data_IF_689825464239
#
_entry.id   IF_689825464239
#
_cell.length_a   1.000
_cell.length_b   1.000
_cell.length_c   1.000
_cell.angle_alpha   90.00
_cell.angle_beta   90.00
_cell.angle_gamma   90.00
#
_symmetry.space_group_name_H-M   'P 1'
#
loop_
_entity.id
_entity.type
_entity.pdbx_description
1 polymer ?
#
# COMPACT_ATOMS: atom_id res chain seq x y z
N UNK A 1 -49.94 -63.01 13.58
CA UNK A 1 -50.68 -61.60 14.30
C UNK A 1 -49.92 -60.50 14.29
N UNK A 2 -49.89 -59.50 12.93
CA UNK A 2 -49.88 -58.05 13.49
C UNK A 2 -48.06 -58.14 13.91
N UNK A 3 -47.81 -57.18 12.54
CA UNK A 3 -47.26 -56.09 11.91
C UNK A 3 -46.58 -55.12 13.58
N UNK A 4 -45.34 -54.63 12.77
CA UNK A 4 -44.74 -53.35 13.49
C UNK A 4 -43.35 -53.87 13.13
N UNK A 5 -42.74 -53.71 11.79
CA UNK A 5 -42.70 -52.18 11.29
C UNK A 5 -41.38 -51.47 11.37
N UNK A 6 -40.55 -51.05 11.22
CA UNK A 6 -39.55 -49.83 10.45
C UNK A 6 -39.62 -48.70 10.89
N UNK A 7 -39.36 -48.58 12.90
CA UNK A 7 -39.64 -47.24 13.45
C UNK A 7 -38.22 -47.48 14.11
N UNK A 8 -37.01 -47.85 13.96
CA UNK A 8 -35.90 -48.09 14.68
C UNK A 8 -34.57 -47.57 14.39
N UNK A 9 -34.53 -46.70 13.15
CA UNK A 9 -33.71 -45.94 12.96
C UNK A 9 -33.86 -44.79 11.97
N UNK A 10 -35.11 -44.03 12.51
CA UNK A 10 -35.18 -42.51 12.47
C UNK A 10 -35.01 -41.91 13.43
N UNK A 11 -34.54 -41.69 14.79
CA UNK A 11 -34.87 -41.15 16.28
C UNK A 11 -32.96 -40.97 16.33
N UNK A 12 -31.77 -40.74 15.88
CA UNK A 12 -30.98 -40.41 15.59
C UNK A 12 -29.89 -39.85 15.07
N UNK A 13 -31.55 -39.02 14.52
CA UNK A 13 -30.36 -37.61 13.26
C UNK A 13 -31.35 -36.41 13.70
N UNK A 14 -31.96 -36.21 14.93
CA UNK A 14 -32.45 -35.43 15.44
C UNK A 14 -31.72 -34.86 16.74
N UNK A 15 -30.76 -34.68 17.18
CA UNK A 15 -29.60 -34.09 18.37
C UNK A 15 -28.67 -33.46 17.79
N UNK A 16 -28.95 -32.62 16.97
CA UNK A 16 -27.46 -31.56 16.18
C UNK A 16 -27.97 -30.40 16.24
N UNK A 17 -28.93 -30.20 16.71
CA UNK A 17 -29.90 -28.36 16.33
C UNK A 17 -29.28 -27.53 17.51
N UNK A 18 -29.00 -28.19 18.45
CA UNK A 18 -28.68 -27.47 20.09
C UNK A 18 -27.25 -27.19 20.65
N UNK A 19 -26.57 -26.25 19.52
CA UNK A 19 -25.08 -25.79 19.80
C UNK A 19 -25.05 -24.62 19.41
N UNK A 20 -26.31 -23.74 19.05
CA UNK A 20 -26.23 -22.30 18.95
C UNK A 20 -27.63 -21.71 19.56
N UNK A 21 -28.09 -22.37 20.93
CA UNK A 21 -28.98 -21.52 21.58
C UNK A 21 -27.84 -20.86 22.14
N UNK A 22 -27.30 -19.49 21.58
CA UNK A 22 -26.68 -18.96 22.73
C UNK A 22 -27.78 -18.17 23.75
N UNK A 23 -26.91 -17.67 24.39
CA UNK A 23 -28.11 -17.00 25.76
C UNK A 23 -29.39 -16.44 25.14
N UNK A 24 -30.14 -16.60 26.15
CA UNK A 24 -31.97 -15.36 25.88
C UNK A 24 -32.08 -13.89 26.35
N UNK A 25 -30.98 -13.60 25.66
CA UNK A 25 -30.95 -12.36 25.54
C UNK A 25 -32.58 -11.68 24.76
N UNK A 26 -33.28 -11.00 25.44
CA UNK A 26 -34.24 -10.14 24.93
C UNK A 26 -33.78 -9.58 23.42
N UNK A 27 -34.60 -9.45 22.24
CA UNK A 27 -34.21 -8.55 20.87
C UNK A 27 -33.89 -7.14 21.48
N UNK A 28 -32.45 -7.34 21.26
CA UNK A 28 -32.04 -5.84 21.15
C UNK A 28 -33.48 -4.57 20.32
N UNK A 29 -33.77 -3.92 21.53
CA UNK A 29 -34.32 -2.55 20.86
C UNK A 29 -33.74 -1.62 20.16
N UNK A 30 -34.18 -0.83 19.42
CA UNK A 30 -33.51 -0.22 18.28
C UNK A 30 -32.02 1.15 18.79
N UNK A 31 -32.08 0.21 20.50
CA UNK A 31 -30.86 1.05 21.00
C UNK A 31 -29.85 0.82 20.53
N UNK A 32 -28.72 2.13 20.05
CA UNK A 32 -27.10 1.21 19.57
C UNK A 32 -26.64 0.50 20.80
N UNK A 33 -26.38 -0.13 20.36
CA UNK A 33 -25.41 -1.17 21.95
C UNK A 33 -24.51 -0.37 22.08
N UNK A 34 -24.27 -0.16 23.35
CA UNK A 34 -22.92 0.66 23.74
C UNK A 34 -21.98 -0.08 24.22
N UNK A 35 -20.43 0.24 22.80
CA UNK A 35 -19.42 -1.03 22.92
C UNK A 35 -18.75 -0.24 24.21
N UNK A 36 -18.16 -1.03 24.67
CA UNK A 36 -16.63 -0.65 25.94
C UNK A 36 -15.45 0.04 24.48
N UNK A 37 -14.75 0.63 25.57
CA UNK A 37 -13.61 1.67 25.19
C UNK A 37 -12.52 0.62 24.44
N UNK A 38 -12.53 -0.74 24.53
CA UNK A 38 -11.86 -1.80 23.69
C UNK A 38 -12.33 -2.02 22.02
N UNK A 39 -13.52 -1.73 21.66
CA UNK A 39 -13.91 -1.54 20.14
C UNK A 39 -13.35 -0.19 19.73
N UNK A 40 -12.76 0.98 20.26
CA UNK A 40 -12.66 2.09 19.70
C UNK A 40 -11.33 2.44 19.80
N UNK A 41 -10.78 1.54 18.24
CA UNK A 41 -9.50 0.96 18.24
C UNK A 41 -8.80 2.65 17.70
N UNK A 42 -9.75 3.82 16.80
CA UNK A 42 -9.49 4.98 17.44
C UNK A 42 -9.53 6.16 17.98
N UNK A 43 -10.03 5.66 19.01
CA UNK A 43 -11.45 6.47 20.02
C UNK A 43 -12.30 6.65 19.52
N UNK A 44 -13.69 7.41 20.26
CA UNK A 44 -14.85 7.45 19.97
C UNK A 44 -15.04 8.72 18.66
N UNK A 45 -13.70 9.40 18.52
CA UNK A 45 -13.98 10.46 17.21
C UNK A 45 -13.73 9.58 15.89
N UNK A 46 -12.50 8.73 16.28
CA UNK A 46 -11.91 7.96 15.01
C UNK A 46 -12.16 6.46 14.80
N UNK A 47 -13.14 6.20 15.15
CA UNK A 47 -13.77 4.95 15.21
C UNK A 47 -15.00 4.74 13.99
N UNK A 48 -14.94 4.22 12.74
CA UNK A 48 -16.28 3.85 12.32
C UNK A 48 -16.68 2.41 12.27
N UNK A 49 -17.87 2.11 12.88
CA UNK A 49 -18.19 0.67 12.86
C UNK A 49 -18.92 0.85 11.25
N UNK A 50 -18.24 0.23 9.99
CA UNK A 50 -18.91 -0.26 8.89
C UNK A 50 -17.84 -1.53 8.78
N UNK A 51 -18.79 -2.49 8.12
CA UNK A 51 -18.51 -4.12 8.06
C UNK A 51 -18.62 -4.18 6.43
N UNK A 52 -19.18 -2.92 6.12
CA UNK A 52 -19.36 -3.23 4.25
C UNK A 52 -17.86 -3.38 3.26
N UNK A 53 -17.92 -2.98 2.35
CA UNK A 53 -16.91 -3.26 0.94
C UNK A 53 -16.77 -1.75 1.17
N UNK A 54 -17.19 -0.33 1.75
CA UNK A 54 -16.62 0.57 1.78
C UNK A 54 -15.95 0.96 3.07
N UNK A 55 -16.22 0.09 4.01
CA UNK A 55 -15.16 0.07 5.46
C UNK A 55 -14.01 1.42 5.55
N UNK A 56 -12.75 1.36 4.44
CA UNK A 56 -11.83 2.11 4.52
C UNK A 56 -11.80 3.03 3.70
N UNK A 57 -13.09 3.33 3.00
CA UNK A 57 -13.21 5.23 2.27
C UNK A 57 -13.86 5.99 2.97
N UNK A 58 -14.41 5.36 4.50
CA UNK A 58 -15.16 6.31 5.51
C UNK A 58 -13.62 7.59 6.32
N UNK A 59 -14.44 8.52 5.97
CA UNK A 59 -13.60 9.52 6.81
C UNK A 59 -14.31 9.39 8.46
N UNK A 60 -13.45 9.80 9.32
CA UNK A 60 -13.89 9.92 10.74
C UNK A 60 -14.43 10.47 11.33
N UNK A 61 -15.03 10.29 12.45
CA UNK A 61 -16.09 11.29 13.12
C UNK A 61 -15.68 12.69 13.19
N UNK A 62 -14.34 12.75 13.79
CA UNK A 62 -13.41 14.36 13.90
C UNK A 62 -13.80 14.64 12.82
N UNK A 63 -13.50 14.23 11.57
CA UNK A 63 -13.56 14.93 10.20
C UNK A 63 -14.82 15.23 9.70
N UNK A 64 -15.88 14.31 10.65
CA UNK A 64 -17.46 15.09 9.90
C UNK A 64 -17.69 16.08 10.53
N UNK A 65 -17.48 16.41 11.62
CA UNK A 65 -18.08 17.00 12.53
C UNK A 65 -17.44 18.59 12.34
N UNK A 66 -15.99 18.37 11.71
CA UNK A 66 -15.57 20.16 11.12
C UNK A 66 -15.78 20.22 9.83
N UNK A 67 -16.10 21.46 9.33
CA UNK A 67 -16.62 21.41 7.87
C UNK A 67 -15.43 22.53 7.18
N UNK A 68 -14.36 22.54 7.76
CA UNK A 68 -13.22 22.35 6.96
C UNK A 68 -12.28 21.35 6.68
N UNK A 69 -12.42 20.74 7.81
CA UNK A 69 -11.67 19.35 7.75
C UNK A 69 -12.75 18.14 6.46
N UNK A 70 -13.41 18.36 6.95
CA UNK A 70 -14.70 17.80 6.13
C UNK A 70 -14.22 17.74 4.66
N UNK A 71 -14.25 19.34 4.53
CA UNK A 71 -13.82 19.65 2.61
C UNK A 71 -12.49 19.70 2.36
N UNK A 72 -11.90 19.47 2.90
CA UNK A 72 -10.34 19.03 2.99
C UNK A 72 -10.23 17.61 2.30
N UNK A 73 -10.89 16.72 3.35
CA UNK A 73 -10.90 15.15 2.81
C UNK A 73 -11.20 15.07 1.66
N UNK A 74 -12.42 15.52 1.86
CA UNK A 74 -13.21 15.19 0.24
C UNK A 74 -12.54 15.57 -0.99
N UNK A 75 -11.62 17.05 -1.27
CA UNK A 75 -10.64 17.25 -1.75
C UNK A 75 -9.79 16.02 -1.95
N UNK A 76 -9.10 15.61 -1.14
CA UNK A 76 -8.03 14.14 -1.01
C UNK A 76 -8.49 13.36 -1.67
N UNK A 77 -9.79 12.94 -1.31
CA UNK A 77 -10.90 11.68 -2.32
C UNK A 77 -10.86 11.74 -3.63
N UNK A 78 -10.82 13.18 -3.84
CA UNK A 78 -10.68 13.87 -5.25
C UNK A 78 -9.61 14.05 -6.49
N UNK A 79 -8.31 13.64 -5.39
CA UNK A 79 -7.27 13.51 -5.60
C UNK A 79 -6.71 12.33 -5.67
N UNK A 80 -7.19 11.37 -5.48
CA UNK A 80 -6.67 9.79 -4.53
C UNK A 80 -7.41 9.15 -5.92
N UNK A 81 -8.88 9.38 -6.00
CA UNK A 81 -9.56 8.62 -6.94
C UNK A 81 -9.57 8.97 -8.64
N UNK A 82 -9.17 10.41 -8.44
CA UNK A 82 -9.35 10.45 -10.34
C UNK A 82 -7.89 9.99 -10.79
N UNK A 83 -7.93 10.31 -12.22
CA UNK A 83 -6.21 10.05 -13.10
C UNK A 83 -6.15 11.21 -13.22
N UNK A 84 -4.54 11.58 -13.25
CA UNK A 84 -3.93 12.39 -13.79
C UNK A 84 -4.07 12.48 -15.39
N UNK A 85 -4.11 13.43 -15.91
CA UNK A 85 -3.57 13.34 -17.24
C UNK A 85 -2.80 14.28 -18.13
N UNK A 86 -2.50 14.16 -19.20
CA UNK A 86 -1.55 14.74 -19.56
C UNK A 86 -1.60 15.90 -20.71
N UNK A 87 -3.22 16.29 -20.76
CA UNK A 87 -3.68 16.82 -21.81
C UNK A 87 -4.09 18.57 -20.45
N UNK A 88 -3.06 19.27 -21.23
CA UNK A 88 -3.31 20.83 -20.53
C UNK A 88 -4.75 21.65 -20.69
N UNK A 89 -4.84 21.99 -19.47
CA UNK A 89 -6.09 23.04 -18.84
C UNK A 89 -7.17 21.88 -18.46
N UNK A 90 -7.19 20.74 -18.43
CA UNK A 90 -8.50 19.53 -18.18
C UNK A 90 -7.87 19.48 -16.51
N UNK A 91 -8.94 19.07 -15.77
CA UNK A 91 -8.71 18.77 -14.59
C UNK A 91 -7.80 17.61 -14.24
N UNK A 92 -7.02 17.29 -13.59
CA UNK A 92 -5.97 17.10 -13.07
C UNK A 92 -5.04 16.86 -14.19
N UNK A 93 -5.19 17.44 -14.79
CA UNK A 93 -3.19 18.12 -15.78
C UNK A 93 -2.34 17.98 -14.72
N UNK A 94 -1.26 17.50 -15.80
CA UNK A 94 0.28 17.55 -15.38
C UNK A 94 0.66 15.95 -15.00
N UNK A 95 0.45 14.88 -15.94
CA UNK A 95 0.49 14.06 -15.78
C UNK A 95 2.05 14.08 -16.30
N UNK A 96 3.48 13.72 -15.48
CA UNK A 96 4.62 13.61 -15.87
C UNK A 96 4.84 12.85 -16.95
N UNK A 97 6.00 12.83 -17.83
CA UNK A 97 6.54 12.30 -19.05
C UNK A 97 6.72 10.58 -19.28
N UNK A 98 6.86 10.33 -17.36
CA UNK A 98 7.09 8.98 -17.54
C UNK A 98 6.54 8.78 -16.45
N UNK A 99 5.24 7.68 -16.25
CA UNK A 99 4.80 6.96 -14.58
C UNK A 99 4.54 5.68 -14.60
N UNK A 100 4.37 5.49 -13.44
CA UNK A 100 4.07 4.08 -12.66
C UNK A 100 2.42 4.09 -13.03
N UNK A 101 1.55 4.82 -12.54
CA UNK A 101 0.13 5.05 -12.16
C UNK A 101 -0.36 6.56 -12.73
N UNK A 102 -1.59 6.71 -13.16
CA UNK A 102 -2.31 7.70 -13.37
C UNK A 102 -3.11 8.39 -12.22
N UNK A 103 -3.47 7.53 -10.92
CA UNK A 103 -4.20 7.40 -9.61
C UNK A 103 -3.84 6.76 -8.71
N UNK A 104 -3.86 7.48 -7.59
CA UNK A 104 -3.91 6.69 -6.73
C UNK A 104 -4.17 5.21 -6.24
N UNK A 105 -5.91 5.20 -6.39
CA UNK A 105 -6.92 4.51 -5.97
C UNK A 105 -6.31 3.32 -6.91
N UNK A 106 -5.68 2.97 -7.98
CA UNK A 106 -4.93 2.06 -9.36
C UNK A 106 -4.25 1.37 -8.25
N UNK A 107 -3.18 1.83 -7.45
CA UNK A 107 -2.36 0.82 -6.82
C UNK A 107 -3.10 0.51 -5.18
N UNK A 108 -4.27 1.42 -4.59
CA UNK A 108 -4.98 1.35 -3.16
C UNK A 108 -6.46 1.22 -3.29
N UNK A 109 -6.57 -0.26 -4.03
CA UNK A 109 -8.28 -0.23 -4.19
C UNK A 109 -9.11 -0.19 -2.91
N UNK A 110 -9.99 0.46 -3.06
CA UNK A 110 -11.28 0.36 -2.30
C UNK A 110 -9.95 0.69 -0.66
N UNK A 111 -9.39 1.80 -0.89
CA UNK A 111 -8.88 2.55 0.32
C UNK A 111 -7.85 1.60 1.26
N UNK A 112 -8.16 0.36 1.64
CA UNK A 112 -7.69 -0.98 2.42
C UNK A 112 -7.44 -2.33 1.31
N UNK A 113 -7.72 -2.33 0.35
CA UNK A 113 -7.51 -3.06 -0.13
C UNK A 113 -5.52 -3.54 -0.66
N UNK A 114 -5.37 -4.42 -0.60
CA UNK A 114 -3.62 -4.60 -1.03
C UNK A 114 -3.64 -4.98 -2.75
N UNK A 115 -2.81 -4.97 -3.23
CA UNK A 115 -2.32 -5.45 -4.68
C UNK A 115 -2.95 -6.74 -4.56
N UNK A 116 -3.38 -6.68 -5.66
CA UNK A 116 -4.50 -8.70 -6.26
C UNK A 116 -3.17 -8.66 -6.70
N UNK A 117 -3.35 -9.94 -6.30
CA UNK A 117 -2.40 -10.76 -6.76
C UNK A 117 -2.81 -11.25 -8.39
N UNK A 118 -1.51 -10.88 -9.14
CA UNK A 118 -1.65 -11.01 -10.82
C UNK A 118 -0.75 -12.16 -11.38
N UNK A 119 -0.78 -12.43 -12.57
CA UNK A 119 -0.15 -13.40 -13.15
C UNK A 119 0.50 -12.74 -13.87
N UNK A 120 0.37 -11.13 -14.87
CA UNK A 120 1.16 -10.53 -15.72
C UNK A 120 1.37 -9.30 -14.70
N UNK A 121 2.46 -8.49 -15.22
CA UNK A 121 2.61 -7.59 -14.47
C UNK A 121 2.46 -6.42 -15.57
N UNK A 122 1.30 -5.71 -15.84
CA UNK A 122 0.41 -5.13 -16.88
C UNK A 122 -0.16 -3.66 -15.37
N UNK A 123 0.59 -2.37 -15.93
CA UNK A 123 -0.06 -1.32 -15.02
C UNK A 123 -1.62 -0.42 -15.37
N UNK A 124 -1.84 -1.43 -16.75
CA UNK A 124 -3.41 -1.01 -17.29
C UNK A 124 -4.35 -1.51 -16.19
N UNK A 125 -4.30 -2.66 -15.99
CA UNK A 125 -5.12 -3.72 -15.01
C UNK A 125 -4.81 -3.30 -13.80
N UNK A 126 -6.26 -2.33 -13.03
CA UNK A 126 -6.57 -1.70 -11.81
C UNK A 126 -6.28 -2.31 -10.49
N UNK A 127 -5.97 -4.29 -10.99
CA UNK A 127 -5.83 -4.58 -9.92
C UNK A 127 -4.05 -4.67 -9.77
N UNK A 128 -3.91 -4.23 -10.44
CA UNK A 128 -2.10 -4.37 -10.42
C UNK A 128 -2.00 -3.09 -9.64
N UNK A 129 -1.35 -3.44 -8.41
CA UNK A 129 -0.66 -2.34 -7.78
C UNK A 129 0.51 -2.78 -7.47
N UNK A 130 1.09 -3.62 -8.02
CA UNK A 130 2.90 -3.65 -7.92
C UNK A 130 3.73 -2.61 -8.24
N UNK A 131 4.95 -2.24 -7.67
CA UNK A 131 5.61 -1.77 -7.88
C UNK A 131 7.25 -2.59 -8.03
N UNK A 132 7.66 -2.12 -9.53
CA UNK A 132 8.92 -2.40 -9.81
C UNK A 132 10.09 -1.74 -8.98
N UNK A 133 11.25 -2.69 -8.89
CA UNK A 133 12.05 -2.59 -8.54
C UNK A 133 13.27 -2.99 -8.93
N UNK A 134 14.37 -2.79 -9.72
CA UNK A 134 15.69 -3.68 -10.34
C UNK A 134 17.02 -3.31 -9.24
N UNK A 135 17.56 -4.30 -9.15
CA UNK A 135 18.37 -4.03 -8.23
C UNK A 135 19.84 -5.13 -8.35
N UNK A 136 20.70 -4.66 -7.92
CA UNK A 136 22.39 -5.79 -8.20
C UNK A 136 22.00 -6.90 -7.20
N UNK A 137 22.03 -7.68 -7.50
CA UNK A 137 21.86 -9.09 -6.83
C UNK A 137 23.21 -9.25 -5.32
N UNK A 138 24.55 -8.91 -5.77
CA UNK A 138 25.76 -8.86 -5.55
C UNK A 138 25.61 -7.98 -4.02
N UNK A 139 25.20 -6.60 -4.23
CA UNK A 139 25.08 -5.13 -3.42
C UNK A 139 22.93 -5.50 -3.74
N UNK A 140 22.48 -5.81 -2.65
CA UNK A 140 21.30 -5.67 -2.86
C UNK A 140 20.47 -4.13 -2.23
N UNK A 141 21.70 -3.18 -3.16
CA UNK A 141 21.29 -1.60 -2.51
C UNK A 141 20.47 -1.39 -4.23
N UNK A 142 19.61 -0.26 -3.97
CA UNK A 142 19.04 0.55 -5.13
C UNK A 142 20.52 1.43 -6.13
N UNK A 143 21.42 1.54 -5.55
CA UNK A 143 22.54 2.32 -5.74
C UNK A 143 23.05 1.50 -7.30
N UNK A 144 23.66 0.70 -7.99
CA UNK A 144 23.91 0.47 -9.29
C UNK A 144 22.46 0.42 -9.83
N UNK A 145 21.32 0.32 -9.76
CA UNK A 145 20.31 0.64 -10.52
C UNK A 145 19.81 1.61 -10.94
N UNK A 146 20.69 2.69 -9.63
CA UNK A 146 20.19 3.84 -9.69
C UNK A 146 20.69 4.96 -11.05
N UNK A 147 21.58 4.94 -11.21
CA UNK A 147 21.57 5.69 -12.76
C UNK A 147 20.75 5.26 -13.64
N UNK A 148 19.98 4.44 -13.83
CA UNK A 148 19.37 4.31 -15.40
C UNK A 148 17.89 4.36 -14.47
N UNK A 149 17.64 3.67 -13.21
CA UNK A 149 16.32 3.87 -12.93
C UNK A 149 15.81 4.21 -11.57
N UNK A 150 14.82 4.97 -11.72
CA UNK A 150 14.47 5.72 -10.39
C UNK A 150 14.32 4.48 -9.11
N UNK A 151 14.08 4.68 -8.01
CA UNK A 151 13.56 3.61 -6.86
C UNK A 151 12.42 3.13 -7.24
N UNK A 152 11.45 3.98 -7.32
CA UNK A 152 10.50 3.42 -8.26
C UNK A 152 10.36 3.59 -9.43
N UNK A 153 10.48 2.50 -9.82
CA UNK A 153 10.82 2.36 -11.77
C UNK A 153 9.82 2.95 -12.49
N UNK A 154 9.83 3.69 -13.62
CA UNK A 154 8.57 4.24 -14.49
C UNK A 154 8.36 3.52 -15.36
N UNK A 155 7.31 2.50 -16.02
CA UNK A 155 6.79 2.08 -16.80
C UNK A 155 5.51 2.00 -18.05
N UNK A 156 5.47 3.41 -17.62
CA UNK A 156 4.30 3.75 -18.52
C UNK A 156 5.17 5.60 -18.99
N UNK A 157 4.29 5.80 -20.00
CA UNK A 157 5.00 6.98 -21.21
C UNK A 157 3.82 7.86 -21.33
N UNK A 158 3.85 9.20 -21.63
CA UNK A 158 3.04 9.71 -22.35
C UNK A 158 3.60 10.49 -23.69
N UNK A 159 3.06 9.66 -25.44
CA UNK A 159 4.00 9.84 -26.16
C UNK A 159 4.41 11.83 -26.03
N UNK A 160 5.12 11.61 -26.81
CA UNK A 160 6.15 11.29 -27.36
C UNK A 160 7.28 10.18 -26.29
N UNK A 161 7.25 10.56 -25.27
CA UNK A 161 8.02 9.88 -24.50
C UNK A 161 8.17 8.27 -24.78
N UNK A 162 9.11 7.37 -24.24
CA UNK A 162 9.41 6.59 -23.71
C UNK A 162 9.73 5.83 -22.47
N UNK A 163 8.96 4.55 -22.00
CA UNK A 163 9.18 4.36 -20.72
C UNK A 163 10.45 3.53 -20.14
N UNK A 164 11.33 3.73 -19.39
CA UNK A 164 12.67 3.20 -19.25
C UNK A 164 12.51 1.31 -19.29
N UNK A 165 11.00 0.96 -18.95
CA UNK A 165 11.28 -0.25 -19.38
C UNK A 165 9.90 -0.59 -20.05
N UNK A 166 10.12 -1.52 -21.04
CA UNK A 166 8.64 -1.45 -21.83
C UNK A 166 8.30 -3.45 -21.38
N UNK A 167 6.80 -2.60 -20.25
CA UNK A 167 6.01 -4.07 -19.81
C UNK A 167 6.16 -5.32 -20.59
N UNK A 168 5.91 -5.53 -21.66
CA UNK A 168 5.70 -6.38 -22.31
C UNK A 168 6.77 -7.37 -22.55
N UNK A 169 8.27 -6.76 -22.13
CA UNK A 169 9.12 -7.86 -21.69
C UNK A 169 9.30 -7.85 -20.37
N UNK A 170 7.98 -8.07 -19.58
CA UNK A 170 8.32 -8.17 -18.07
C UNK A 170 7.65 -9.66 -17.90
N UNK A 171 7.91 -10.32 -17.09
CA UNK A 171 7.74 -11.37 -16.61
C UNK A 171 7.20 -11.92 -15.48
N UNK A 172 6.13 -11.89 -15.08
CA UNK A 172 6.21 -11.90 -13.48
C UNK A 172 5.76 -13.61 -13.27
N UNK A 173 6.28 -14.27 -12.98
CA UNK A 173 5.54 -15.83 -12.12
C UNK A 173 5.54 -16.39 -10.65
N UNK A 174 4.87 -16.65 -10.36
CA UNK A 174 4.68 -17.33 -8.96
C UNK A 174 5.20 -18.50 -8.28
N UNK A 175 5.82 -18.72 -7.42
CA UNK A 175 6.54 -20.03 -7.24
C UNK A 175 6.15 -20.80 -5.50
N UNK A 176 6.15 -21.84 -5.47
CA UNK A 176 5.69 -22.78 -4.23
C UNK A 176 6.84 -22.02 -3.59
N UNK A 177 6.99 -22.11 -2.19
CA UNK A 177 8.09 -21.87 -1.18
C UNK A 177 7.78 -23.30 0.20
N UNK A 178 8.74 -23.19 0.68
CA UNK A 178 8.56 -24.60 1.83
C UNK A 178 9.59 -23.93 2.45
N UNK A 179 9.21 -23.54 3.75
CA UNK A 179 9.52 -22.74 4.81
C UNK A 179 10.22 -24.01 6.13
N UNK A 180 11.36 -23.35 6.83
CA UNK A 180 11.47 -24.07 8.13
C UNK A 180 10.66 -25.16 8.52
N UNK A 181 9.28 -25.09 8.45
CA UNK A 181 8.34 -25.70 9.19
C UNK A 181 7.65 -26.50 8.11
N UNK A 182 8.11 -26.77 7.46
CA UNK A 182 7.68 -27.62 6.13
C UNK A 182 6.81 -27.78 5.86
N UNK A 183 5.91 -25.81 5.94
CA UNK A 183 4.34 -25.41 5.77
C UNK A 183 3.40 -25.83 6.71
N UNK A 184 3.62 -26.50 7.89
CA UNK A 184 2.97 -26.88 8.99
C UNK A 184 2.64 -26.04 10.10
N UNK A 185 1.48 -25.58 10.88
CA UNK A 185 1.72 -25.44 11.87
C UNK A 185 1.47 -26.53 13.00
N UNK A 186 2.11 -26.31 14.48
CA UNK A 186 2.77 -27.04 15.37
C UNK A 186 1.24 -28.09 15.68
N UNK A 187 -0.37 -28.08 15.52
CA UNK A 187 -1.25 -28.79 15.23
C UNK A 187 -1.35 -29.82 14.02
N UNK A 188 -0.08 -29.44 13.32
CA UNK A 188 -0.32 -30.15 11.97
C UNK A 188 -1.10 -29.80 10.92
N UNK A 189 -1.98 -28.61 11.10
CA UNK A 189 -2.68 -27.59 9.61
C UNK A 189 -1.95 -27.44 8.82
N UNK A 190 -1.74 -27.56 7.43
CA UNK A 190 -0.99 -27.03 6.56
C UNK A 190 -1.32 -26.12 5.95
N UNK A 191 -0.41 -24.99 5.47
CA UNK A 191 -0.62 -23.95 4.92
C UNK A 191 0.27 -24.01 3.68
N UNK A 192 0.58 -22.54 2.37
CA UNK A 192 1.27 -22.80 1.42
C UNK A 192 1.58 -21.26 1.02
N UNK A 193 2.59 -21.26 1.10
CA UNK A 193 3.46 -20.19 0.83
C UNK A 193 3.89 -20.29 -0.51
N UNK A 194 3.73 -18.88 -1.21
CA UNK A 194 4.53 -18.58 -2.65
C UNK A 194 4.88 -17.33 -2.71
N UNK A 195 5.98 -17.32 -3.67
CA UNK A 195 6.73 -16.14 -3.71
C UNK A 195 6.87 -15.68 -5.11
N UNK A 196 6.88 -14.63 -5.30
CA UNK A 196 7.41 -13.61 -6.88
C UNK A 196 8.92 -13.83 -7.35
N UNK A 197 8.81 -14.16 -8.58
CA UNK A 197 10.06 -14.14 -9.24
C UNK A 197 9.53 -13.27 -10.70
N UNK A 198 10.80 -12.37 -10.67
CA UNK A 198 10.34 -11.19 -11.72
C UNK A 198 11.55 -11.25 -12.80
N UNK A 199 11.09 -11.41 -14.36
CA UNK A 199 12.69 -11.52 -15.12
C UNK A 199 12.05 -10.58 -15.89
N UNK A 200 12.95 -9.80 -16.70
CA UNK A 200 13.14 -8.31 -17.17
C UNK A 200 13.76 -8.91 -18.99
N UNK A 201 13.44 -8.79 -20.10
CA UNK A 201 13.91 -8.98 -21.01
C UNK A 201 14.89 -7.74 -21.41
N UNK A 202 16.12 -8.30 -22.41
CA UNK A 202 17.05 -6.94 -22.24
C UNK A 202 16.71 -6.12 -23.24
N UNK A 203 15.83 -6.48 -24.35
CA UNK A 203 15.20 -5.38 -25.32
C UNK A 203 14.25 -4.69 -24.95
N UNK A 204 13.60 -4.93 -23.50
CA UNK A 204 12.57 -4.12 -23.04
C UNK A 204 12.87 -2.84 -22.37
N UNK A 205 14.27 -3.03 -22.19
CA UNK A 205 15.41 -2.08 -21.32
C UNK A 205 15.62 -0.94 -22.22
N UNK A 206 15.27 0.53 -22.18
CA UNK A 206 15.39 1.80 -23.01
C UNK A 206 17.13 2.12 -22.84
N UNK A 207 17.73 1.46 -22.14
CA UNK A 207 19.18 1.88 -22.09
C UNK A 207 20.17 0.54 -22.40
N UNK A 208 21.13 1.11 -23.80
CA UNK A 208 21.65 -0.28 -24.24
C UNK A 208 22.69 -0.54 -23.59
N UNK A 209 23.07 0.21 -23.10
CA UNK A 209 24.60 -0.38 -22.19
C UNK A 209 24.16 -0.46 -20.88
N UNK A 210 22.78 -0.68 -20.49
CA UNK A 210 22.47 -1.76 -19.14
C UNK A 210 22.28 -2.92 -19.47
N UNK A 211 22.91 -3.41 -18.54
CA UNK A 211 23.52 -5.12 -18.72
C UNK A 211 22.36 -6.06 -17.52
N UNK A 212 20.78 -6.61 -18.05
CA UNK A 212 19.72 -7.19 -17.12
C UNK A 212 20.65 -8.26 -16.67
N UNK A 213 21.74 -8.92 -17.42
CA UNK A 213 22.15 -10.37 -16.64
C UNK A 213 22.88 -10.31 -15.49
N UNK A 214 23.33 -9.26 -15.22
CA UNK A 214 24.03 -8.86 -13.99
C UNK A 214 22.96 -8.12 -12.92
N UNK A 215 21.34 -8.11 -13.29
CA UNK A 215 20.54 -7.66 -12.29
C UNK A 215 19.91 -8.65 -11.74
N UNK A 216 18.81 -8.05 -11.00
CA UNK A 216 17.34 -8.78 -10.66
C UNK A 216 16.45 -7.76 -10.33
N UNK A 217 14.77 -8.21 -10.67
CA UNK A 217 14.34 -7.47 -10.19
C UNK A 217 12.92 -8.42 -9.33
N UNK A 218 12.89 -7.09 -8.34
CA UNK A 218 11.46 -7.26 -7.41
C UNK A 218 10.11 -6.49 -7.58
N UNK A 219 9.10 -7.14 -6.88
CA UNK A 219 7.83 -6.44 -6.79
C UNK A 219 7.63 -5.98 -5.46
N UNK A 220 7.04 -4.84 -5.82
CA UNK A 220 6.65 -4.63 -4.19
C UNK A 220 4.94 -4.36 -4.27
N UNK A 221 3.90 -4.74 -3.56
CA UNK A 221 2.54 -5.16 -3.32
C UNK A 221 2.33 -4.14 -2.32
N UNK A 222 1.97 -2.85 -2.95
CA UNK A 222 1.22 -1.36 -2.25
C UNK A 222 -0.06 -2.27 -1.15
N UNK A 223 0.03 -0.87 -0.13
CA UNK A 223 -0.44 -1.70 1.26
C UNK A 223 -1.90 -0.60 0.75
N UNK A 224 -2.37 -1.03 2.06
CA UNK A 224 -3.45 -0.19 2.60
C UNK A 224 -3.53 1.16 2.87
N UNK A 225 -3.95 2.20 3.06
CA UNK A 225 -4.00 3.38 3.23
C UNK A 225 -4.96 3.66 4.48
N UNK A 226 -6.17 3.16 5.07
CA UNK A 226 -7.09 3.26 6.03
C UNK A 226 -5.79 3.68 7.58
N UNK A 227 -6.55 4.06 8.72
CA UNK A 227 -5.33 4.15 9.74
C UNK A 227 -4.43 5.08 9.81
N UNK A 228 -3.56 5.91 8.61
CA UNK A 228 -2.51 6.34 8.16
C UNK A 228 -2.46 7.79 9.19
N UNK A 229 -3.65 8.57 9.19
CA UNK A 229 -3.79 9.47 9.72
C UNK A 229 -3.99 9.70 11.19
N UNK A 230 -4.16 8.16 12.02
CA UNK A 230 -3.84 8.08 13.05
C UNK A 230 -2.16 7.65 13.59
N UNK A 231 -1.90 7.20 12.88
CA UNK A 231 -0.44 7.20 13.27
C UNK A 231 0.44 8.43 13.31
N UNK A 232 0.08 9.31 12.00
CA UNK A 232 0.29 10.57 11.87
C UNK A 232 0.45 11.70 12.89
N UNK A 233 -0.98 11.40 13.99
CA UNK A 233 -1.28 11.79 15.33
C UNK A 233 -0.54 11.45 16.58
N UNK A 234 0.23 10.19 16.37
CA UNK A 234 1.44 10.37 17.52
C UNK A 234 2.25 11.16 17.51
N UNK A 235 2.33 11.29 18.94
CA UNK A 235 3.34 12.43 19.47
C UNK A 235 4.83 12.17 19.02
N UNK A 236 6.04 12.90 19.09
CA UNK A 236 7.33 12.43 18.93
C UNK A 236 7.50 12.20 19.97
N UNK A 237 7.30 12.30 21.29
CA UNK A 237 7.85 12.20 22.55
C UNK A 237 7.12 10.65 22.73
N UNK A 238 5.91 10.57 22.48
CA UNK A 238 4.99 9.37 22.42
C UNK A 238 5.60 8.15 22.09
N UNK A 239 6.26 8.46 20.49
CA UNK A 239 6.79 7.38 19.67
C UNK A 239 8.31 7.12 20.51
N UNK A 240 9.14 7.97 20.76
CA UNK A 240 10.36 7.84 21.12
C UNK A 240 10.43 7.37 22.51
N UNK A 241 9.17 7.25 23.63
CA UNK A 241 9.01 6.37 24.56
C UNK A 241 8.60 5.00 24.70
N UNK A 242 7.64 4.67 23.54
CA UNK A 242 7.56 3.29 23.05
C UNK A 242 8.53 2.67 22.22
N UNK A 243 9.43 3.55 21.34
CA UNK A 243 10.74 2.99 21.33
C UNK A 243 11.53 2.53 22.25
N UNK A 244 12.34 3.14 22.92
CA UNK A 244 12.55 3.11 24.24
C UNK A 244 11.81 2.14 25.31
N UNK A 245 11.32 2.28 25.70
CA UNK A 245 9.97 1.16 26.06
C UNK A 245 10.39 -0.77 25.38
N UNK A 246 10.28 -0.63 24.31
CA UNK A 246 10.37 -2.11 23.55
C UNK A 246 11.87 -2.11 23.42
N UNK A 247 12.70 -1.27 23.19
CA UNK A 247 14.08 -1.98 23.44
C UNK A 247 14.75 -2.31 24.61
N UNK A 248 14.55 -1.98 26.14
CA UNK A 248 14.21 -2.48 26.89
C UNK A 248 13.77 -4.10 27.39
N UNK A 249 12.63 -4.20 26.23
CA UNK A 249 12.17 -5.44 26.51
C UNK A 249 12.90 -6.39 24.93
N UNK A 250 13.68 -5.94 24.88
CA UNK A 250 14.26 -6.76 23.32
C UNK A 250 13.29 -7.02 22.24
N UNK A 251 12.32 -6.40 22.37
CA UNK A 251 11.73 -6.14 20.75
C UNK A 251 11.70 -5.63 20.28
N UNK A 252 12.08 -4.22 19.95
CA UNK A 252 12.65 -3.51 19.26
C UNK A 252 14.55 -3.27 18.72
N UNK A 253 15.46 -3.96 18.54
CA UNK A 253 16.69 -4.10 18.28
C UNK A 253 17.42 -3.11 17.23
N UNK A 254 16.48 -2.43 16.64
CA UNK A 254 16.60 -1.44 15.63
C UNK A 254 16.69 0.12 16.47
N UNK A 255 17.25 1.30 15.69
CA UNK A 255 17.33 2.67 15.99
C UNK A 255 15.81 3.03 15.34
N UNK A 256 15.60 4.03 16.60
CA UNK A 256 14.57 5.03 16.09
C UNK A 256 14.66 5.78 14.98
N UNK A 257 14.09 6.07 13.57
CA UNK A 257 14.11 6.80 12.42
C UNK A 257 14.84 8.14 13.00
N UNK A 258 15.90 9.03 11.66
CA UNK A 258 16.49 9.87 12.14
C UNK A 258 15.61 11.08 12.48
N UNK A 259 15.86 12.24 13.01
CA UNK A 259 14.99 13.28 13.09
C UNK A 259 15.27 14.23 11.29
N UNK A 260 14.31 14.40 10.79
CA UNK A 260 13.72 15.18 9.47
C UNK A 260 13.44 16.43 9.86
N UNK A 261 13.99 17.53 9.43
CA UNK A 261 13.61 18.69 9.25
C UNK A 261 12.50 18.82 8.04
N UNK A 262 11.73 19.41 9.42
CA UNK A 262 10.04 20.17 7.86
C UNK A 262 9.64 21.51 7.88
N UNK A 263 11.05 22.39 8.34
CA UNK A 263 10.63 23.71 8.74
C UNK A 263 10.84 23.66 7.15
N UNK A 264 9.72 24.24 6.67
CA UNK A 264 9.34 25.30 5.01
C UNK A 264 9.18 24.08 4.06
N UNK A 265 8.59 22.70 4.69
CA UNK A 265 8.25 21.45 3.93
C UNK A 265 7.28 21.57 4.04
N UNK A 266 6.60 21.52 5.20
CA UNK A 266 5.10 21.23 6.02
C UNK A 266 5.06 22.53 6.51
N UNK A 267 3.76 23.55 6.34
CA UNK A 267 3.21 24.49 6.93
C UNK A 267 2.60 23.93 8.10
N UNK A 268 1.53 22.47 8.21
CA UNK A 268 1.05 22.53 9.05
C UNK A 268 1.69 21.91 10.08
N UNK A 269 2.92 21.01 10.31
CA UNK A 269 3.84 20.43 11.42
C UNK A 269 5.78 20.59 11.27
N UNK A 270 5.59 21.73 10.89
CA UNK A 270 7.21 22.42 10.75
C UNK A 270 7.84 21.97 12.09
N UNK A 271 9.11 21.80 11.38
CA UNK A 271 10.48 21.92 12.79
C UNK A 271 10.82 19.92 12.71
N UNK A 272 11.76 19.65 13.86
CA UNK A 272 12.49 18.36 13.84
C UNK A 272 11.79 17.49 14.24
N UNK A 273 11.47 16.17 13.57
CA UNK A 273 10.68 15.20 14.01
C UNK A 273 10.94 13.52 13.50
N UNK A 274 11.10 12.73 14.24
CA UNK A 274 11.87 11.63 14.31
C UNK A 274 10.96 10.75 12.84
N UNK A 275 11.86 10.14 12.21
CA UNK A 275 11.73 9.61 11.11
C UNK A 275 10.64 8.53 11.11
N UNK A 276 9.38 8.25 10.78
CA UNK A 276 8.41 7.68 11.19
C UNK A 276 7.75 6.95 10.28
N UNK A 277 8.00 7.39 8.74
CA UNK A 277 7.41 6.56 7.35
C UNK A 277 8.26 6.27 6.28
N UNK A 278 7.70 5.24 5.54
CA UNK A 278 8.91 4.96 4.64
C UNK A 278 9.61 3.72 5.70
N UNK A 279 9.85 2.36 4.88
CA UNK A 279 10.68 1.54 5.47
C UNK A 279 11.96 1.34 5.59
N UNK A 280 12.98 2.79 5.68
CA UNK A 280 13.85 3.33 5.98
C UNK A 280 13.22 4.46 7.27
N UNK A 281 12.09 4.64 7.78
CA UNK A 281 11.62 5.92 8.20
C UNK A 281 12.89 6.91 7.44
N UNK A 282 12.46 7.03 6.68
CA UNK A 282 13.19 8.42 6.16
C UNK A 282 12.24 9.58 5.88
N UNK A 283 10.88 9.69 5.90
CA UNK A 283 9.49 10.68 6.45
C UNK A 283 9.36 10.92 7.89
N UNK A 284 9.29 11.87 7.92
CA UNK A 284 8.85 12.32 9.18
C UNK A 284 7.14 12.66 9.42
N UNK A 285 6.42 13.29 8.31
CA UNK A 285 5.47 13.17 8.20
C UNK A 285 4.53 12.20 7.08
N UNK A 286 2.74 12.57 7.30
CA UNK A 286 2.10 11.52 6.25
C UNK A 286 1.95 12.47 5.06
N UNK A 287 2.10 13.94 4.88
CA UNK A 287 2.49 14.67 4.15
C UNK A 287 3.57 14.77 3.33
N UNK A 288 4.99 14.87 4.05
CA UNK A 288 6.13 14.58 2.63
C UNK A 288 6.30 13.58 2.73
N UNK A 289 6.01 12.33 3.43
CA UNK A 289 6.20 10.67 2.98
C UNK A 289 4.74 10.13 1.70
N UNK A 290 4.19 8.92 2.65
CA UNK A 290 3.51 8.67 1.29
C UNK A 290 2.54 9.40 0.71
N UNK A 291 1.95 10.56 1.27
CA UNK A 291 1.23 11.67 0.69
C UNK A 291 1.40 12.29 -0.36
N UNK A 292 2.66 13.64 -0.62
CA UNK A 292 2.95 14.46 -1.59
C UNK A 292 4.26 13.29 -2.10
N UNK A 293 5.08 13.00 -1.78
CA UNK A 293 5.67 12.14 -2.35
C UNK A 293 5.36 11.17 -3.39
N UNK A 294 4.27 10.68 -3.04
CA UNK A 294 3.81 9.59 -4.24
C UNK A 294 3.23 10.52 -5.51
N UNK A 295 2.60 11.59 -5.48
CA UNK A 295 2.02 12.14 -6.18
C UNK A 295 3.63 12.32 -7.30
N UNK A 296 4.61 12.97 -6.71
CA UNK A 296 5.92 12.98 -7.17
C UNK A 296 6.61 11.63 -7.76
N UNK A 297 6.26 10.23 -7.27
CA UNK A 297 7.00 9.01 -8.00
C UNK A 297 6.09 8.83 -8.28
N UNK A 298 5.04 8.74 -8.69
CA UNK A 298 3.75 7.68 -9.11
C UNK A 298 3.49 8.15 -10.37
N UNK A 299 2.68 9.36 -10.33
CA UNK A 299 2.48 10.33 -11.29
C UNK A 299 3.46 10.94 -12.18
N UNK A 300 4.60 11.53 -11.06
CA UNK A 300 5.42 12.04 -12.25
C UNK A 300 4.90 13.97 -12.35
N UNK A 301 3.93 14.12 -11.09
CA UNK A 301 3.03 15.81 -11.39
C UNK A 301 4.42 16.33 -10.35
N UNK A 302 4.88 17.64 -10.80
CA UNK A 302 5.83 18.08 -10.43
C UNK A 302 5.10 19.53 -9.13
N UNK A 303 5.32 19.93 -8.67
CA UNK A 303 4.89 20.90 -7.30
C UNK A 303 6.08 21.88 -6.99
N UNK A 304 5.07 22.99 -6.51
CA UNK A 304 6.15 24.04 -5.93
C UNK A 304 7.66 24.03 -5.49
N UNK A 305 7.29 22.94 -4.08
CA UNK A 305 8.76 22.38 -3.74
C UNK A 305 9.39 21.34 -4.42
N UNK A 306 8.86 21.25 -5.50
CA UNK A 306 9.88 19.85 -6.06
C UNK A 306 9.10 20.03 -7.56
N UNK A 307 10.04 20.65 -8.26
CA UNK A 307 9.96 21.39 -10.05
C UNK A 307 10.67 20.99 -10.96
N UNK A 308 10.95 19.38 -10.53
CA UNK A 308 11.84 18.45 -11.40
C UNK A 308 11.24 16.87 -11.37
N UNK A 309 10.89 16.68 -12.66
CA UNK A 309 10.21 14.78 -12.51
C UNK A 309 11.33 13.98 -11.71
N UNK A 310 10.47 12.80 -11.56
CA UNK A 310 10.99 11.86 -11.04
C UNK A 310 11.23 11.15 -12.03
N UNK A 311 12.67 11.28 -12.52
CA UNK A 311 13.79 10.42 -13.48
C UNK A 311 15.05 10.66 -13.62
N UNK A 312 16.02 9.96 -13.87
CA UNK A 312 17.26 9.66 -13.87
C UNK A 312 18.00 10.79 -14.70
N UNK A 313 19.55 10.80 -14.16
CA UNK A 313 20.15 11.95 -15.75
C UNK A 313 20.28 11.07 -16.85
N UNK A 314 20.41 9.75 -16.75
CA UNK A 314 20.56 8.50 -17.87
C UNK A 314 19.29 8.79 -19.02
N UNK A 315 17.73 8.68 -18.21
CA UNK A 315 17.02 8.53 -18.66
C UNK A 315 16.57 10.38 -19.58
N UNK A 316 17.17 11.45 -19.06
CA UNK A 316 16.79 12.52 -19.49
C UNK A 316 17.64 12.48 -20.90
N UNK A 317 18.91 11.96 -20.88
CA UNK A 317 19.80 12.07 -22.10
C UNK A 317 19.46 11.34 -23.21
N UNK A 318 19.24 10.40 -22.62
CA UNK A 318 18.21 9.14 -23.41
C UNK A 318 17.40 9.46 -24.23
N UNK A 319 16.37 10.30 -23.55
CA UNK A 319 15.31 10.90 -24.01
C UNK A 319 14.79 11.71 -25.10
N UNK A 320 15.90 12.36 -24.23
CA UNK A 320 16.91 13.98 -24.92
C UNK A 320 17.17 13.98 -26.72
N UNK A 321 17.88 12.47 -27.23
CA UNK A 321 18.53 11.65 -28.37
C UNK A 321 17.39 10.92 -29.04
N UNK A 322 16.36 10.41 -28.43
CA UNK A 322 14.65 9.63 -29.50
C UNK A 322 14.73 10.60 -29.97
N UNK A 323 14.94 10.27 -31.54
CA UNK A 323 14.43 11.61 -32.77
C UNK A 323 12.31 11.78 -32.82
#
# INVERSE_FOLDING_TARGET
MKKYGTIFWTILSLIVTVACADDNNEPDGPGVKELGEEWYAGGENGTVFNATSNAYSQSMPAIDANPALYKQFMRGEQIFEKSFVSTEGMGYSGLGPVYIRKSCIACHPSYGGRSKRVDKFDTSDSRNGYLLMIYDPESPTLALASQYFTGMTQTSAVPPFKSPINEAGIKLEWFPYTDEYGNKYPDGTTYSLIYPKVTIAQDAILFKDFDMSKHAASIEGTIGIYGTGLLDAISDEDLRAQHEEEQKRGYAPGVIGADIDETGLNPYYPGKHPGRFTYLCTRATLDNGPGSNAIWNITNVTRPDRQYHYITSEYAKVSSQDP
#
